data_IF_359503130556
#
_entry.id   IF_359503130556
#
_cell.length_a   1.000
_cell.length_b   1.000
_cell.length_c   1.000
_cell.angle_alpha   90.00
_cell.angle_beta   90.00
_cell.angle_gamma   90.00
#
_symmetry.space_group_name_H-M   'P 1'
#
loop_
_entity.id
_entity.type
_entity.pdbx_description
1 polymer ?
#
# COMPACT_ATOMS: atom_id res chain seq x y z
N UNK A 1 3.85 2.94 13.45
CA UNK A 1 5.62 2.73 13.53
C UNK A 1 6.46 4.15 13.54
N UNK A 2 7.20 4.25 14.62
CA UNK A 2 8.65 4.54 15.03
C UNK A 2 9.51 4.50 13.60
N UNK A 3 9.73 3.68 13.57
CA UNK A 3 10.94 3.44 12.53
C UNK A 3 10.81 2.55 10.78
N UNK A 4 11.01 3.08 10.23
CA UNK A 4 10.83 2.27 8.96
C UNK A 4 11.32 0.76 9.10
N UNK A 5 10.68 -0.05 8.17
CA UNK A 5 11.23 -1.26 8.72
C UNK A 5 12.25 -1.60 7.57
N UNK A 6 13.55 -2.04 8.29
CA UNK A 6 14.78 -2.32 6.57
C UNK A 6 14.51 -3.60 6.63
N UNK A 7 15.10 -3.69 4.87
CA UNK A 7 15.10 -4.59 4.10
C UNK A 7 15.20 -4.52 2.25
N UNK A 8 15.10 -5.51 1.77
CA UNK A 8 15.23 -5.15 0.36
C UNK A 8 14.59 -3.48 0.04
N UNK A 9 13.17 -3.66 -0.05
CA UNK A 9 12.76 -2.01 -0.42
C UNK A 9 13.30 -0.98 0.24
N UNK A 10 14.35 -0.74 1.21
CA UNK A 10 15.16 0.13 1.73
C UNK A 10 16.67 0.09 0.42
N UNK A 11 17.19 -0.76 0.32
CA UNK A 11 17.97 -1.23 -0.93
C UNK A 11 17.38 -0.37 -2.38
N UNK A 12 16.67 -0.82 -2.72
CA UNK A 12 16.03 -0.84 -4.13
C UNK A 12 15.37 0.86 -3.67
N UNK A 13 15.59 1.21 -2.65
CA UNK A 13 14.75 2.83 -2.76
C UNK A 13 15.96 3.98 -2.38
N UNK A 14 17.66 3.15 -1.95
CA UNK A 14 19.11 3.93 -2.25
C UNK A 14 19.15 4.08 -3.01
N UNK A 15 19.24 3.14 -3.73
CA UNK A 15 19.35 2.89 -5.11
C UNK A 15 18.68 3.59 -6.46
N UNK A 16 17.56 3.77 -6.00
CA UNK A 16 16.50 4.97 -6.95
C UNK A 16 16.63 5.84 -6.50
N UNK A 17 17.11 6.08 -5.31
CA UNK A 17 16.96 7.67 -4.89
C UNK A 17 15.15 7.68 -5.04
N UNK A 18 14.39 6.55 -4.11
CA UNK A 18 13.07 7.10 -4.44
C UNK A 18 12.32 6.97 -2.50
N UNK A 19 11.67 7.66 -2.57
CA UNK A 19 10.83 7.66 -1.44
C UNK A 19 10.20 6.38 -0.85
N UNK A 20 10.63 5.89 0.39
CA UNK A 20 10.05 4.90 1.02
C UNK A 20 8.96 5.14 1.81
N UNK A 21 8.37 4.25 1.64
CA UNK A 21 6.79 5.05 2.98
C UNK A 21 6.24 3.43 3.09
N UNK A 22 5.92 3.44 4.26
CA UNK A 22 5.34 2.18 4.78
C UNK A 22 4.34 2.64 5.37
N UNK A 23 2.71 2.00 5.12
CA UNK A 23 1.58 1.93 5.74
C UNK A 23 1.41 0.69 6.26
N UNK A 24 0.54 1.17 7.54
CA UNK A 24 0.28 -0.08 8.38
C UNK A 24 -1.66 -0.29 7.26
N UNK A 25 -2.31 -1.82 8.02
CA UNK A 25 -3.04 -2.19 7.32
C UNK A 25 -4.21 -1.65 8.35
N UNK A 26 -5.19 -1.79 7.92
CA UNK A 26 -6.16 -1.50 8.86
C UNK A 26 -6.72 -2.68 9.75
N UNK A 27 -6.79 -2.50 11.03
CA UNK A 27 -6.86 -3.54 12.51
C UNK A 27 -5.24 -4.28 12.30
N UNK A 28 -4.71 -3.95 11.89
CA UNK A 28 -3.22 -3.95 12.21
C UNK A 28 -2.15 -3.00 12.72
N UNK A 29 -1.41 -3.32 13.69
CA UNK A 29 -0.88 -2.39 14.33
C UNK A 29 -1.74 -1.34 15.62
N UNK A 30 -1.29 0.09 15.14
CA UNK A 30 -2.02 1.20 15.60
C UNK A 30 -3.29 1.54 14.81
N UNK A 31 -3.75 1.29 13.51
CA UNK A 31 -4.76 1.03 13.19
C UNK A 31 -5.83 0.97 13.21
N UNK A 32 -6.72 0.80 14.23
CA UNK A 32 -7.93 -0.02 14.36
C UNK A 32 -9.05 0.76 13.87
N UNK A 33 -9.99 0.73 13.57
CA UNK A 33 -10.99 1.77 13.23
C UNK A 33 -11.67 1.42 14.81
N UNK A 34 -12.35 2.88 15.42
CA UNK A 34 -12.49 2.98 16.94
C UNK A 34 -12.48 2.36 18.01
N UNK A 35 -11.05 1.61 17.62
CA UNK A 35 -10.28 1.20 18.29
C UNK A 35 -10.94 -0.24 19.70
N UNK A 36 -11.71 -0.56 18.31
CA UNK A 36 -12.95 -1.33 18.89
C UNK A 36 -12.04 -2.94 17.57
N UNK A 37 -12.17 -4.36 18.40
CA UNK A 37 -11.79 -5.38 17.66
C UNK A 37 -13.38 -6.53 17.78
N UNK A 38 -14.58 -5.95 18.32
CA UNK A 38 -15.72 -6.27 18.01
C UNK A 38 -15.80 -6.94 16.57
N UNK A 39 -17.11 -8.10 16.62
CA UNK A 39 -17.42 -8.87 15.16
C UNK A 39 -18.18 -7.49 14.36
N UNK A 40 -19.04 -6.31 15.26
CA UNK A 40 -19.69 -5.45 14.26
C UNK A 40 -18.02 -4.69 13.80
N UNK A 41 -17.22 -4.41 13.99
CA UNK A 41 -16.25 -3.31 13.49
C UNK A 41 -15.42 -4.43 12.44
N UNK A 42 -15.21 -5.77 13.02
CA UNK A 42 -14.33 -6.97 11.89
C UNK A 42 -14.98 -7.07 10.71
N UNK A 43 -16.12 -6.50 10.54
CA UNK A 43 -16.93 -6.58 9.20
C UNK A 43 -16.35 -5.96 7.66
N UNK A 44 -15.47 -4.77 8.12
CA UNK A 44 -14.94 -4.10 7.49
C UNK A 44 -13.14 -4.33 7.46
N UNK A 45 -12.99 -5.49 7.85
CA UNK A 45 -11.83 -5.86 7.52
C UNK A 45 -12.01 -7.15 6.22
N UNK A 46 -12.21 -6.01 4.82
CA UNK A 46 -12.09 -6.88 3.66
C UNK A 46 -11.11 -6.60 2.69
N UNK A 47 -10.53 -7.35 2.47
CA UNK A 47 -9.70 -7.22 1.59
C UNK A 47 -9.50 -6.25 0.31
N UNK A 48 -10.51 -7.17 -0.13
CA UNK A 48 -11.04 -6.76 -1.82
C UNK A 48 -11.45 -5.31 -1.99
N UNK A 49 -12.25 -4.91 -1.38
CA UNK A 49 -12.85 -3.47 -1.66
C UNK A 49 -11.98 -2.48 -0.59
N UNK A 50 -11.72 -3.17 0.90
CA UNK A 50 -11.95 -1.86 2.05
C UNK A 50 -10.10 -1.57 1.70
N UNK A 51 -9.47 -2.88 2.14
CA UNK A 51 -7.59 -2.66 2.22
C UNK A 51 -7.37 -1.90 0.65
N UNK A 52 -7.69 -2.36 -0.18
CA UNK A 52 -7.23 -2.08 -1.64
C UNK A 52 -7.40 -0.30 -2.06
N UNK A 53 -8.90 -0.07 -1.37
CA UNK A 53 -9.15 1.22 -1.59
C UNK A 53 -8.61 2.20 -0.42
N UNK A 54 -7.98 1.97 0.80
CA UNK A 54 -7.35 2.47 1.26
C UNK A 54 -5.88 2.63 1.50
N UNK A 55 -5.15 1.75 -0.01
CA UNK A 55 -3.94 2.01 -0.27
C UNK A 55 -4.16 3.24 -1.38
N UNK A 56 -5.17 2.79 -2.19
CA UNK A 56 -5.47 4.07 -2.99
C UNK A 56 -5.45 5.50 -2.98
N UNK A 57 -6.19 5.42 -1.50
CA UNK A 57 -6.57 6.92 -1.09
C UNK A 57 -5.18 7.32 -0.21
N UNK A 58 -4.29 6.60 0.26
CA UNK A 58 -2.86 7.03 1.22
C UNK A 58 -2.33 7.18 -0.31
N UNK A 59 -1.92 6.78 -1.31
CA UNK A 59 -1.30 7.11 -2.27
C UNK A 59 -1.45 8.43 -2.72
N UNK A 60 -3.19 8.82 -3.48
CA UNK A 60 -3.27 10.44 -3.38
C UNK A 60 -3.20 11.34 -2.68
N UNK A 61 -3.64 10.63 -1.44
CA UNK A 61 -3.25 11.99 -0.31
C UNK A 61 -1.69 11.85 -0.34
N UNK A 62 -0.79 11.19 -0.22
CA UNK A 62 0.92 11.41 -0.11
C UNK A 62 1.10 12.44 -1.27
N UNK A 63 0.19 12.33 -2.53
CA UNK A 63 1.05 12.80 -3.66
C UNK A 63 0.10 14.61 -3.44
N UNK A 64 -0.89 14.51 -3.56
CA UNK A 64 -2.23 15.60 -3.40
C UNK A 64 -1.63 16.66 -2.44
N UNK A 65 -1.30 16.02 -1.00
CA UNK A 65 -0.70 16.78 -0.13
C UNK A 65 0.80 17.49 -0.17
N UNK A 66 1.37 16.69 -1.11
CA UNK A 66 2.77 17.41 -1.65
C UNK A 66 2.49 18.31 -2.58
N UNK A 67 2.96 19.58 -2.74
CA UNK A 67 3.47 20.48 -3.46
C UNK A 67 4.35 20.65 -4.12
N UNK A 68 5.16 19.66 -4.97
CA UNK A 68 5.77 19.72 -5.73
C UNK A 68 5.07 19.78 -7.08
N UNK A 69 4.70 20.73 -7.21
CA UNK A 69 4.46 20.99 -8.55
C UNK A 69 5.00 21.03 -9.75
N UNK A 70 5.98 20.19 -9.83
CA UNK A 70 7.10 20.18 -10.61
C UNK A 70 6.99 18.96 -11.81
N UNK A 71 6.27 18.17 -11.56
CA UNK A 71 5.90 16.83 -11.74
C UNK A 71 4.48 16.49 -11.82
N UNK A 72 3.81 16.32 -12.77
CA UNK A 72 2.54 15.72 -12.41
C UNK A 72 2.39 14.35 -11.91
N UNK A 73 1.01 14.08 -11.30
CA UNK A 73 1.19 12.85 -10.39
C UNK A 73 1.45 12.14 -11.46
N UNK A 74 1.03 11.75 -12.47
CA UNK A 74 0.63 11.00 -13.40
C UNK A 74 2.19 10.47 -14.03
N UNK A 75 3.26 11.04 -13.71
CA UNK A 75 4.85 11.00 -13.73
C UNK A 75 5.86 10.29 -12.53
N UNK A 76 5.35 10.40 -11.48
CA UNK A 76 5.80 9.42 -10.60
C UNK A 76 5.09 8.22 -10.33
N UNK A 77 6.33 7.10 -10.95
CA UNK A 77 6.12 5.77 -10.71
C UNK A 77 5.78 5.09 -9.51
N UNK A 78 4.81 4.50 -9.33
CA UNK A 78 5.09 4.01 -8.43
C UNK A 78 5.10 2.49 -7.46
N UNK A 79 5.48 2.02 -6.96
CA UNK A 79 5.99 0.54 -6.52
C UNK A 79 5.18 -0.01 -5.37
N UNK A 80 4.31 -0.68 -5.47
CA UNK A 80 3.92 -1.11 -3.91
C UNK A 80 4.55 -2.75 -3.81
N UNK A 81 4.62 -3.31 -2.17
CA UNK A 81 5.06 -4.58 -2.23
C UNK A 81 4.53 -4.73 -1.24
N UNK A 82 3.73 -6.05 -1.25
CA UNK A 82 2.71 -6.18 0.08
C UNK A 82 1.80 -7.82 -0.76
N UNK A 83 3.05 -8.77 -1.03
CA UNK A 83 2.73 -10.18 -1.31
C UNK A 83 2.07 -10.37 -2.03
N UNK A 84 1.11 -11.33 -1.74
CA UNK A 84 -0.49 -11.14 -3.04
C UNK A 84 -0.89 -10.19 -2.98
N UNK A 85 -1.49 -9.04 -1.85
CA UNK A 85 -2.62 -7.75 -2.26
C UNK A 85 -1.87 -7.38 -2.85
N UNK A 86 -0.05 -6.86 -3.46
CA UNK A 86 0.63 -6.15 -4.38
C UNK A 86 0.22 -6.50 -5.75
N UNK A 87 0.02 -8.06 -5.78
CA UNK A 87 -0.24 -7.87 -7.07
C UNK A 87 -1.90 -7.83 -7.39
N UNK A 88 -3.34 -8.19 -6.36
CA UNK A 88 -4.28 -8.01 -6.60
C UNK A 88 -4.38 -6.43 -6.40
N UNK A 89 -3.82 -5.48 -6.38
CA UNK A 89 -3.80 -3.91 -6.23
C UNK A 89 -3.60 -3.48 -7.54
N UNK A 90 -2.35 -3.81 -8.26
CA UNK A 90 -1.84 -3.88 -9.80
C UNK A 90 -3.23 -3.90 -10.32
N UNK A 91 -4.04 -4.52 -10.42
CA UNK A 91 -5.22 -5.34 -11.12
C UNK A 91 -5.86 -4.36 -10.49
N UNK A 92 -6.97 -4.46 -9.52
CA UNK A 92 -7.64 -3.26 -9.14
C UNK A 92 -7.37 -2.16 -10.09
N UNK A 93 -5.98 -1.20 -9.49
CA UNK A 93 -5.77 0.41 -10.01
C UNK A 93 -4.76 0.56 -10.44
N UNK A 94 -5.19 -0.20 -12.02
CA UNK A 94 -4.08 -0.23 -13.06
C UNK A 94 -3.53 1.17 -13.12
N UNK A 95 -3.60 2.82 -13.20
CA UNK A 95 -3.40 3.89 -13.15
C UNK A 95 -2.96 4.33 -12.09
N UNK A 96 -3.18 3.40 -10.61
CA UNK A 96 -2.56 3.83 -9.31
C UNK A 96 -0.73 3.70 -9.38
N UNK A 97 -0.36 2.75 -9.77
CA UNK A 97 0.88 2.55 -9.79
C UNK A 97 1.33 1.78 -11.30
N UNK A 98 2.67 1.80 -10.81
CA UNK A 98 3.29 1.44 -12.25
C UNK A 98 3.99 0.36 -12.54
N UNK A 99 4.43 -0.14 -11.31
CA UNK A 99 4.73 -1.49 -10.77
C UNK A 99 4.31 -2.40 -9.16
N UNK A 100 4.32 -3.98 -9.14
CA UNK A 100 3.94 -3.94 -7.79
C UNK A 100 4.61 -5.38 -7.61
N UNK A 101 5.49 -5.58 -6.66
CA UNK A 101 6.24 -6.35 -6.25
C UNK A 101 5.41 -7.73 -5.38
N UNK A 102 4.96 -8.97 -6.05
CA UNK A 102 4.65 -10.09 -5.15
C UNK A 102 5.37 -10.74 -4.46
N UNK A 103 6.65 -10.86 -4.09
CA UNK A 103 7.30 -11.41 -3.47
C UNK A 103 6.67 -12.69 -2.52
N UNK A 104 6.64 -13.62 -2.99
CA UNK A 104 5.99 -14.97 -2.11
C UNK A 104 4.25 -14.58 -1.84
N UNK A 105 3.94 -14.25 -2.95
CA UNK A 105 2.68 -13.55 -2.34
C UNK A 105 1.78 -14.63 -3.44
N UNK A 106 0.76 -15.95 -2.57
CA UNK A 106 -0.30 -16.70 -3.57
C UNK A 106 -1.33 -15.90 -3.45
N UNK A 107 -1.22 -15.94 -5.14
CA UNK A 107 -2.71 -15.04 -5.84
C UNK A 107 -3.72 -16.02 -5.99
N UNK A 108 -3.40 -17.39 -5.90
CA UNK A 108 -4.14 -18.45 -6.28
C UNK A 108 -4.20 -19.30 -5.41
N UNK A 109 -4.70 -19.36 -3.84
CA UNK A 109 -5.03 -20.78 -3.09
C UNK A 109 -5.36 -21.46 -3.47
N UNK A 110 -6.80 -21.59 -4.14
CA UNK A 110 -7.29 -22.68 -4.60
C UNK A 110 -7.04 -23.74 -5.72
N UNK A 111 -6.85 -25.04 -4.72
CA UNK A 111 -6.76 -26.02 -5.47
C UNK A 111 -7.90 -26.74 -5.95
#
# INVERSE_FOLDING_TARGET
MDKMPKGYVDVLAKQHKAKAVASEHRFYGQITPKNDLSTETLRFLTLWNQALADVNHFIHHLYDGTHDQRQPVDRRGHVVSWRSLSAWFRIAYLNATVAAISSSGVVNPFL
#
